data_IF_445196430042
#
_entry.id   IF_445196430042
#
_cell.length_a   1.000
_cell.length_b   1.000
_cell.length_c   1.000
_cell.angle_alpha   90.00
_cell.angle_beta   90.00
_cell.angle_gamma   90.00
#
_symmetry.space_group_name_H-M   'P 1'
#
loop_
_entity.id
_entity.type
_entity.pdbx_description
1 polymer ?
#
# COMPACT_ATOMS: atom_id res chain seq x y z
N UNK A 1 -5.16 -33.65 -0.38
CA UNK A 1 -5.15 -33.93 -1.85
C UNK A 1 -4.30 -32.85 -2.33
N UNK A 2 -3.37 -33.39 -3.35
CA UNK A 2 -2.94 -32.42 -4.48
C UNK A 2 -4.20 -32.92 -5.64
N UNK A 3 -4.77 -31.15 -5.51
CA UNK A 3 -5.56 -31.09 -7.17
C UNK A 3 -4.66 -30.90 -8.20
N UNK A 4 -4.73 -31.84 -9.17
CA UNK A 4 -4.01 -32.32 -9.63
C UNK A 4 -4.63 -31.43 -11.63
N UNK A 5 -4.01 -30.38 -11.77
CA UNK A 5 -4.70 -29.08 -12.76
C UNK A 5 -3.66 -28.43 -13.29
N UNK A 6 -3.72 -28.54 -14.54
CA UNK A 6 -2.86 -27.52 -15.63
C UNK A 6 -2.98 -26.49 -15.29
N UNK A 7 -1.92 -25.26 -16.15
CA UNK A 7 -2.07 -23.89 -15.65
C UNK A 7 -3.40 -23.19 -16.74
N UNK A 8 -3.49 -23.76 -17.54
CA UNK A 8 -4.82 -23.57 -18.14
C UNK A 8 -6.35 -23.69 -17.94
N UNK A 9 -6.40 -25.35 -17.54
CA UNK A 9 -7.40 -25.23 -16.53
C UNK A 9 -7.74 -24.58 -15.17
N UNK A 10 -6.78 -24.07 -14.63
CA UNK A 10 -6.43 -23.32 -13.36
C UNK A 10 -7.49 -22.03 -13.70
N UNK A 11 -6.65 -21.49 -14.93
CA UNK A 11 -7.01 -20.06 -15.42
C UNK A 11 -8.56 -20.24 -15.56
N UNK A 12 -9.05 -21.34 -16.49
CA UNK A 12 -9.96 -21.22 -16.62
C UNK A 12 -11.61 -20.99 -15.84
N UNK A 13 -10.62 -21.77 -14.74
CA UNK A 13 -11.36 -21.82 -13.46
C UNK A 13 -11.96 -20.35 -12.77
N UNK A 14 -10.41 -19.75 -12.67
CA UNK A 14 -10.54 -18.71 -11.89
C UNK A 14 -11.16 -17.45 -12.72
N UNK A 15 -11.39 -17.73 -13.68
CA UNK A 15 -12.12 -16.76 -14.57
C UNK A 15 -13.34 -16.92 -14.45
N UNK A 16 -14.11 -18.34 -14.46
CA UNK A 16 -15.33 -18.47 -14.93
C UNK A 16 -16.05 -17.93 -13.92
N UNK A 17 -16.16 -17.56 -13.16
CA UNK A 17 -17.20 -16.15 -12.33
C UNK A 17 -17.02 -15.22 -12.84
N UNK A 18 -15.97 -14.27 -13.59
CA UNK A 18 -15.64 -13.33 -13.68
C UNK A 18 -15.55 -13.03 -15.42
N UNK A 19 -15.97 -13.93 -16.16
CA UNK A 19 -16.19 -14.45 -17.33
C UNK A 19 -16.46 -13.39 -18.09
N UNK A 20 -17.84 -12.55 -17.92
CA UNK A 20 -18.50 -11.28 -18.22
C UNK A 20 -17.83 -9.87 -18.30
N UNK A 21 -16.87 -10.03 -17.40
CA UNK A 21 -15.85 -8.68 -16.87
C UNK A 21 -14.88 -8.29 -17.81
N UNK A 22 -14.44 -9.27 -18.31
CA UNK A 22 -13.05 -9.32 -18.80
C UNK A 22 -13.31 -9.79 -20.34
N UNK A 23 -12.79 -9.45 -21.07
CA UNK A 23 -12.38 -10.19 -22.45
C UNK A 23 -11.12 -10.42 -21.86
N UNK A 24 -10.99 -11.57 -23.51
CA UNK A 24 -10.01 -12.17 -23.31
C UNK A 24 -8.63 -12.05 -23.39
N UNK A 25 -8.92 -10.74 -24.19
CA UNK A 25 -7.26 -10.13 -24.35
C UNK A 25 -7.28 -9.24 -23.41
N UNK A 26 -7.97 -8.95 -22.36
CA UNK A 26 -7.51 -8.39 -21.08
C UNK A 26 -7.36 -9.20 -19.94
N UNK A 27 -8.07 -10.74 -20.00
CA UNK A 27 -7.50 -11.61 -19.12
C UNK A 27 -5.89 -11.88 -19.20
N UNK A 28 -5.68 -11.85 -20.51
CA UNK A 28 -4.38 -12.12 -21.05
C UNK A 28 -3.30 -11.00 -20.68
N UNK A 29 -3.61 -9.87 -20.59
CA UNK A 29 -2.69 -8.87 -20.17
C UNK A 29 -2.79 -8.56 -18.54
N UNK A 30 -3.45 -9.27 -18.55
CA UNK A 30 -3.77 -9.40 -16.86
C UNK A 30 -2.70 -10.17 -15.87
N UNK A 31 -3.10 -11.86 -16.54
CA UNK A 31 -1.88 -12.80 -16.44
C UNK A 31 -0.44 -12.18 -16.58
N UNK A 32 -0.13 -11.14 -17.94
CA UNK A 32 1.13 -11.06 -17.56
C UNK A 32 1.64 -10.31 -17.39
N UNK A 33 1.09 -9.11 -16.50
CA UNK A 33 1.25 -8.06 -15.84
C UNK A 33 2.25 -8.28 -14.70
N UNK A 34 3.37 -7.58 -14.32
CA UNK A 34 3.98 -7.71 -13.70
C UNK A 34 4.19 -6.77 -12.62
N UNK A 35 3.39 -7.07 -11.47
CA UNK A 35 3.42 -6.00 -10.51
C UNK A 35 4.29 -6.25 -8.88
N UNK A 36 4.72 -5.08 -8.80
CA UNK A 36 6.01 -4.80 -7.47
C UNK A 36 4.74 -4.62 -6.29
N UNK A 37 5.03 -5.10 -5.22
CA UNK A 37 4.69 -4.50 -3.97
C UNK A 37 5.65 -4.47 -2.81
N UNK A 38 5.78 -2.90 -2.70
CA UNK A 38 6.97 -2.52 -1.63
C UNK A 38 6.05 -2.30 -0.46
N UNK A 39 6.40 -3.25 0.76
CA UNK A 39 5.81 -3.28 1.89
C UNK A 39 4.66 -4.05 1.46
N UNK A 40 4.67 -5.58 2.12
CA UNK A 40 3.70 -6.32 2.43
C UNK A 40 3.18 -6.59 3.62
N UNK A 41 3.28 -5.53 4.30
CA UNK A 41 2.27 -5.26 5.61
C UNK A 41 0.80 -5.85 5.30
N UNK A 42 0.04 -4.96 5.90
CA UNK A 42 -1.51 -4.45 6.14
C UNK A 42 -2.37 -4.21 4.26
N UNK A 43 -1.67 -2.77 3.87
CA UNK A 43 -2.34 -3.02 2.62
C UNK A 43 -1.80 -3.10 1.44
N UNK A 44 -0.41 -3.73 1.72
CA UNK A 44 0.43 -4.27 0.38
C UNK A 44 -0.21 -5.72 0.55
N UNK A 45 -0.33 -6.58 1.64
CA UNK A 45 -0.91 -7.94 1.80
C UNK A 45 -2.08 -8.62 1.29
N UNK A 46 -2.70 -7.27 1.56
CA UNK A 46 -4.40 -7.91 0.63
C UNK A 46 -4.19 -7.35 -0.85
N UNK A 47 -3.79 -6.24 -0.76
CA UNK A 47 -3.26 -5.82 -2.54
C UNK A 47 -2.79 -7.28 -3.18
N UNK A 48 -1.70 -7.46 -2.49
CA UNK A 48 -1.22 -8.90 -3.16
C UNK A 48 -1.63 -9.94 -3.54
N UNK A 49 -2.88 -10.08 -2.57
CA UNK A 49 -3.93 -11.36 -2.62
C UNK A 49 -4.51 -10.89 -3.49
N UNK A 50 -5.22 -9.97 -3.69
CA UNK A 50 -6.46 -9.60 -4.69
C UNK A 50 -6.06 -9.47 -5.87
N UNK A 51 -4.84 -9.35 -6.34
CA UNK A 51 -4.09 -8.98 -7.35
C UNK A 51 -3.91 -10.55 -8.38
N UNK A 52 -3.43 -11.94 -7.21
CA UNK A 52 -3.38 -13.09 -7.15
C UNK A 52 -4.76 -13.45 -7.74
N UNK A 53 -6.03 -13.37 -6.93
CA UNK A 53 -6.93 -14.01 -7.14
C UNK A 53 -7.50 -13.51 -8.53
N UNK A 54 -7.35 -12.33 -8.55
CA UNK A 54 -7.79 -11.21 -9.75
C UNK A 54 -7.06 -11.38 -11.16
N UNK A 55 -6.20 -12.55 -10.59
CA UNK A 55 -5.60 -13.50 -12.13
C UNK A 55 -3.51 -12.50 -12.51
N UNK A 56 -3.29 -12.01 -11.48
CA UNK A 56 -2.28 -11.12 -11.92
C UNK A 56 -1.20 -12.59 -11.62
N UNK A 57 -0.40 -13.14 -12.69
CA UNK A 57 0.26 -13.97 -12.06
C UNK A 57 2.21 -13.68 -11.41
N UNK A 58 2.59 -12.59 -11.94
CA UNK A 58 3.85 -12.25 -12.09
C UNK A 58 4.12 -11.27 -10.79
N UNK A 59 4.35 -11.38 -9.69
CA UNK A 59 4.59 -10.47 -8.18
C UNK A 59 5.85 -10.33 -8.30
N UNK A 60 6.37 -9.17 -7.56
CA UNK A 60 7.67 -9.19 -6.69
C UNK A 60 7.28 -8.71 -5.62
N UNK A 61 7.80 -9.06 -3.95
CA UNK A 61 7.23 -8.68 -3.14
C UNK A 61 8.44 -7.93 -2.52
N UNK A 62 8.67 -6.86 -1.44
CA UNK A 62 9.61 -6.04 -0.96
C UNK A 62 9.11 -5.84 0.32
N UNK A 63 9.90 -6.20 1.42
CA UNK A 63 9.05 -5.86 2.87
C UNK A 63 10.68 -6.38 3.65
N UNK A 64 11.03 -5.70 4.34
CA UNK A 64 12.60 -5.87 5.53
C UNK A 64 12.17 -6.77 6.56
N UNK A 65 10.47 -6.59 7.37
CA UNK A 65 10.03 -7.15 8.51
C UNK A 65 10.04 -8.72 8.76
N UNK A 66 9.78 -8.96 9.42
CA UNK A 66 9.31 -10.08 10.24
C UNK A 66 7.74 -9.76 10.65
N UNK A 67 7.00 -10.88 10.70
CA UNK A 67 5.48 -10.77 11.51
C UNK A 67 5.86 -10.85 12.96
N UNK A 68 5.00 -9.90 13.70
CA UNK A 68 5.04 -9.65 14.68
C UNK A 68 3.53 -9.89 15.26
N UNK A 69 3.52 -10.31 16.68
CA UNK A 69 1.81 -10.10 16.97
C UNK A 69 1.03 -8.97 17.37
N UNK A 70 1.46 -8.05 17.21
CA UNK A 70 0.56 -6.84 17.15
C UNK A 70 0.90 -6.75 15.56
N UNK A 71 0.96 -7.30 14.81
CA UNK A 71 0.37 -6.74 13.45
C UNK A 71 -0.46 -7.62 12.94
N UNK A 72 -0.95 -8.98 13.68
CA UNK A 72 -2.43 -10.28 13.83
C UNK A 72 -3.80 -9.12 13.31
N UNK A 73 -3.95 -7.98 13.93
CA UNK A 73 -5.32 -7.19 13.53
C UNK A 73 -5.54 -6.71 12.50
N UNK A 74 -4.26 -6.43 11.48
CA UNK A 74 -4.65 -5.91 10.18
C UNK A 74 -3.32 -6.45 9.53
N UNK A 75 -2.41 -7.47 9.29
CA UNK A 75 -2.03 -7.40 8.40
C UNK A 75 -2.09 -8.83 7.56
N UNK A 76 -2.65 -9.21 6.89
CA UNK A 76 -3.48 -10.14 6.17
C UNK A 76 -3.04 -11.48 6.43
N UNK A 77 -1.67 -11.50 6.29
CA UNK A 77 -0.58 -12.80 6.34
C UNK A 77 -0.21 -13.15 7.58
N UNK A 78 -0.16 -12.31 8.78
CA UNK A 78 -0.04 -12.19 10.22
C UNK A 78 -1.05 -13.49 10.56
N UNK A 79 -1.05 -14.69 11.32
CA UNK A 79 -1.45 -15.59 11.36
C UNK A 79 -0.40 -16.04 13.00
N UNK A 80 -0.91 -16.53 13.80
CA UNK A 80 -0.61 -17.34 15.16
C UNK A 80 1.09 -18.33 14.46
N UNK A 81 0.55 -18.88 13.06
CA UNK A 81 1.65 -19.61 12.77
C UNK A 81 2.80 -19.45 11.66
N UNK A 82 2.98 -17.69 11.42
CA UNK A 82 3.75 -16.58 10.54
C UNK A 82 4.57 -15.63 11.96
N UNK A 83 3.74 -16.02 12.77
CA UNK A 83 4.60 -14.70 13.97
C UNK A 83 6.27 -15.32 14.07
N UNK A 84 7.16 -14.55 13.66
CA UNK A 84 8.67 -14.55 13.54
C UNK A 84 9.42 -14.83 12.28
N UNK A 85 8.43 -15.00 11.06
CA UNK A 85 8.61 -15.39 9.38
C UNK A 85 9.01 -14.34 8.84
N UNK A 86 9.69 -14.03 7.93
CA UNK A 86 10.03 -13.12 6.90
C UNK A 86 8.67 -12.64 6.37
N UNK A 87 8.18 -11.72 6.25
CA UNK A 87 6.64 -11.20 5.80
C UNK A 87 6.50 -11.57 4.40
N UNK A 88 7.55 -11.72 3.52
CA UNK A 88 7.46 -11.63 2.28
C UNK A 88 7.40 -12.95 1.63
N UNK A 89 8.25 -14.25 2.91
CA UNK A 89 8.15 -15.31 2.76
C UNK A 89 7.04 -15.75 2.98
N UNK A 90 6.51 -15.73 4.25
CA UNK A 90 5.29 -16.29 4.71
C UNK A 90 4.18 -15.33 3.32
N UNK A 91 4.01 -14.12 2.83
CA UNK A 91 2.86 -13.86 2.01
C UNK A 91 3.38 -14.83 0.38
N UNK A 92 4.47 -15.22 0.00
CA UNK A 92 4.61 -16.27 -1.28
C UNK A 92 3.99 -17.45 -0.67
N UNK A 93 4.55 -17.75 0.10
CA UNK A 93 4.05 -19.55 0.50
C UNK A 93 2.16 -19.16 0.32
N UNK A 94 1.83 -18.33 0.80
CA UNK A 94 -0.05 -18.18 1.22
C UNK A 94 -0.26 -17.65 -0.42
N UNK A 95 0.44 -16.81 -1.14
CA UNK A 95 -0.45 -16.87 -2.39
C UNK A 95 0.47 -17.58 -3.36
N UNK A 96 0.86 -18.75 -3.08
CA UNK A 96 1.48 -20.19 -3.99
C UNK A 96 -0.06 -20.91 -3.47
N UNK A 97 -0.58 -21.32 -2.50
CA UNK A 97 -1.55 -21.81 -1.96
C UNK A 97 -3.17 -21.67 -2.74
N UNK A 98 -3.17 -20.01 -3.06
CA UNK A 98 -4.35 -19.33 -3.44
C UNK A 98 -4.04 -19.75 -5.25
N UNK A 99 -3.17 -19.41 -5.86
CA UNK A 99 -2.37 -19.93 -7.67
C UNK A 99 -0.76 -20.47 -7.25
N UNK A 100 -1.13 -21.60 -7.69
CA UNK A 100 0.13 -22.22 -7.54
C UNK A 100 1.24 -22.44 -8.86
N UNK A 101 0.36 -21.45 -9.54
CA UNK A 101 1.07 -20.99 -11.26
C UNK A 101 1.50 -19.80 -11.36
N UNK A 102 1.54 -19.05 -9.85
CA UNK A 102 2.18 -17.53 -9.80
C UNK A 102 3.61 -17.24 -9.55
N UNK A 103 4.55 -16.59 -10.46
CA UNK A 103 5.61 -16.41 -10.51
C UNK A 103 6.02 -15.43 -9.13
N UNK A 104 6.44 -15.88 -8.17
CA UNK A 104 6.53 -14.36 -6.89
C UNK A 104 7.87 -14.59 -6.81
N UNK A 105 8.72 -13.32 -7.07
CA UNK A 105 10.12 -12.78 -6.66
C UNK A 105 9.81 -12.19 -5.01
N UNK A 106 10.87 -12.40 -4.33
CA UNK A 106 10.82 -11.87 -2.51
C UNK A 106 11.96 -10.90 -3.19
N UNK A 107 12.24 -9.89 -2.23
CA UNK A 107 13.35 -8.94 -1.51
C UNK A 107 13.32 -9.11 -0.13
N UNK A 108 13.88 -10.05 0.61
CA UNK A 108 13.78 -9.92 2.35
C UNK A 108 14.75 -8.23 2.53
N UNK A 109 15.31 -8.36 2.15
CA UNK A 109 15.99 -7.18 2.79
C UNK A 109 15.47 -5.59 2.29
N UNK A 110 14.00 -5.54 1.77
CA UNK A 110 13.66 -4.26 1.63
C UNK A 110 13.95 -3.65 0.16
N UNK A 111 13.74 -2.28 0.23
CA UNK A 111 14.45 -1.54 -0.93
C UNK A 111 14.91 -0.10 -0.78
N UNK A 112 16.40 0.25 -1.36
CA UNK A 112 17.23 1.25 -0.96
C UNK A 112 17.62 1.62 -2.26
N UNK A 113 18.35 2.74 -1.99
CA UNK A 113 18.83 3.10 -3.32
C UNK A 113 19.70 2.38 -4.34
N UNK A 114 20.34 1.10 -3.67
CA UNK A 114 21.37 0.16 -4.51
C UNK A 114 20.41 -0.86 -5.53
N UNK A 115 19.42 -1.35 -4.73
CA UNK A 115 18.63 -2.01 -5.84
C UNK A 115 17.48 -1.50 -6.35
N UNK A 116 16.92 -0.37 -5.94
CA UNK A 116 15.51 0.07 -6.30
C UNK A 116 15.92 0.17 -7.95
N UNK A 117 16.63 0.13 -8.51
CA UNK A 117 16.77 0.06 -10.17
C UNK A 117 16.43 -1.09 -10.68
N UNK A 118 16.89 -2.46 -9.96
CA UNK A 118 16.82 -4.05 -10.26
C UNK A 118 15.30 -4.13 -10.10
N UNK A 119 14.84 -3.49 -8.74
CA UNK A 119 13.68 -3.87 -9.00
C UNK A 119 12.45 -3.29 -9.50
N UNK A 120 12.70 -1.87 -9.80
CA UNK A 120 11.84 -1.03 -11.21
C UNK A 120 11.59 -1.64 -12.44
N UNK A 121 13.01 -1.67 -12.55
CA UNK A 121 13.14 -1.92 -14.44
C UNK A 121 12.87 -3.45 -14.59
N UNK A 122 11.89 -3.95 -13.82
CA UNK A 122 11.68 -5.50 -14.46
C UNK A 122 10.19 -5.55 -14.23
N UNK A 123 9.17 -4.27 -13.81
CA UNK A 123 7.97 -4.20 -13.61
C UNK A 123 7.15 -3.37 -14.41
N UNK A 124 5.84 -3.94 -14.18
CA UNK A 124 4.88 -2.95 -15.20
C UNK A 124 4.31 -1.93 -14.39
N UNK A 125 3.77 -2.33 -13.29
CA UNK A 125 3.16 -1.33 -11.87
C UNK A 125 4.29 -1.39 -11.05
N UNK A 126 3.62 -0.69 -9.97
CA UNK A 126 3.85 -0.56 -8.42
C UNK A 126 2.83 -0.23 -7.59
N UNK A 127 2.62 -0.81 -6.44
CA UNK A 127 2.01 -0.38 -5.28
C UNK A 127 3.36 -0.16 -4.59
N UNK A 128 3.23 0.83 -3.87
CA UNK A 128 3.91 1.77 -2.65
C UNK A 128 3.31 1.71 -1.07
N UNK A 129 3.06 0.44 -0.51
CA UNK A 129 2.24 0.28 0.96
C UNK A 129 3.03 0.53 2.00
N UNK A 130 4.84 0.66 1.71
CA UNK A 130 5.54 1.34 2.44
C UNK A 130 5.36 1.91 3.44
N UNK A 131 5.77 1.88 4.79
CA UNK A 131 6.00 3.61 5.63
C UNK A 131 7.66 3.74 5.92
N UNK A 132 8.12 3.15 4.79
CA UNK A 132 9.25 3.75 5.27
C UNK A 132 9.73 4.93 3.88
N UNK A 133 10.24 6.17 4.74
CA UNK A 133 10.89 7.06 3.76
C UNK A 133 11.79 6.98 2.80
N UNK A 134 12.91 6.19 3.65
CA UNK A 134 14.13 5.96 2.72
C UNK A 134 13.80 4.91 1.74
N UNK A 135 12.43 3.86 1.58
CA UNK A 135 12.24 3.46 0.74
C UNK A 135 11.49 4.25 -0.74
N UNK A 136 10.77 4.90 0.21
CA UNK A 136 10.11 5.87 -1.23
C UNK A 136 10.38 6.64 -2.44
N UNK A 137 11.83 7.36 -2.08
CA UNK A 137 12.34 8.17 -2.71
C UNK A 137 13.30 7.58 -3.98
N UNK A 138 14.45 6.32 -3.31
CA UNK A 138 14.83 5.52 -4.55
C UNK A 138 13.83 5.04 -5.45
N UNK A 139 12.70 4.38 -4.58
CA UNK A 139 12.06 3.77 -5.55
C UNK A 139 10.71 4.99 -6.82
N UNK A 140 10.49 6.26 -6.17
CA UNK A 140 9.74 7.04 -6.76
C UNK A 140 10.60 7.92 -8.08
N UNK A 141 12.10 8.29 -7.66
CA UNK A 141 12.93 8.35 -8.58
C UNK A 141 13.40 7.41 -9.86
N UNK A 142 13.66 6.05 -9.71
CA UNK A 142 13.57 4.98 -10.13
C UNK A 142 12.34 4.86 -11.46
N UNK A 143 11.49 5.08 -10.78
CA UNK A 143 10.34 4.72 -11.45
C UNK A 143 9.92 5.75 -12.61
N UNK A 144 10.53 6.63 -11.89
CA UNK A 144 9.99 7.71 -13.08
C UNK A 144 11.01 7.91 -13.89
N UNK A 145 12.54 7.47 -13.90
CA UNK A 145 13.33 7.13 -14.96
C UNK A 145 12.77 6.08 -15.78
N UNK A 146 11.83 4.69 -15.28
CA UNK A 146 11.54 3.58 -15.96
C UNK A 146 10.32 3.84 -16.70
N UNK A 147 9.47 4.64 -16.61
CA UNK A 147 8.04 5.34 -16.68
C UNK A 147 7.46 3.84 -16.52
N UNK A 148 7.67 3.77 -15.02
CA UNK A 148 6.46 3.01 -14.46
C UNK A 148 5.80 3.80 -13.13
N UNK A 149 4.28 3.41 -13.83
CA UNK A 149 3.13 4.22 -12.83
C UNK A 149 3.56 3.36 -11.37
N UNK A 150 3.14 4.37 -10.33
CA UNK A 150 3.00 3.71 -9.10
C UNK A 150 2.03 4.39 -8.31
N UNK A 151 1.14 3.40 -7.65
CA UNK A 151 0.38 3.72 -6.67
C UNK A 151 0.70 3.70 -5.10
N UNK A 152 0.39 4.67 -4.23
CA UNK A 152 0.74 5.00 -2.88
C UNK A 152 -0.28 5.20 -1.88
N UNK A 153 -0.76 5.19 -0.97
CA UNK A 153 -1.37 5.62 0.18
C UNK A 153 -1.30 7.32 0.56
N UNK A 154 -2.19 7.76 0.01
CA UNK A 154 -2.43 9.26 0.44
C UNK A 154 -2.26 9.43 1.55
N UNK A 155 -0.76 10.20 2.11
CA UNK A 155 -1.08 10.64 3.67
C UNK A 155 -1.83 11.77 3.59
N UNK A 156 -2.89 11.22 4.42
CA UNK A 156 -3.79 11.97 5.10
C UNK A 156 -4.03 12.47 6.37
N UNK A 157 -3.82 13.88 6.59
CA UNK A 157 -4.30 13.96 8.72
C UNK A 157 -5.34 13.00 8.38
N UNK A 158 -5.46 12.06 9.23
CA UNK A 158 -6.54 10.62 10.07
C UNK A 158 -7.57 11.77 9.83
N UNK A 159 -8.08 11.44 8.64
CA UNK A 159 -9.76 11.69 9.00
C UNK A 159 -10.36 10.65 9.60
N UNK A 160 -10.72 10.84 10.65
CA UNK A 160 -11.56 9.42 11.42
C UNK A 160 -12.86 9.03 10.69
N UNK A 161 -12.72 9.12 9.28
CA UNK A 161 -13.59 8.40 8.23
C UNK A 161 -12.97 7.63 7.65
N UNK A 162 -13.90 6.39 7.39
CA UNK A 162 -13.47 4.85 6.81
C UNK A 162 -13.43 4.83 5.68
N UNK A 163 -11.66 5.06 5.04
CA UNK A 163 -11.48 5.71 3.45
C UNK A 163 -10.45 5.48 3.25
N UNK A 164 -10.17 4.61 2.06
CA UNK A 164 -9.06 5.05 1.19
C UNK A 164 -8.78 5.85 0.12
N UNK A 165 -7.54 6.23 0.55
CA UNK A 165 -7.32 7.27 -0.29
C UNK A 165 -5.64 6.65 -0.91
N UNK A 166 -5.90 6.84 -2.15
CA UNK A 166 -4.96 6.70 -3.03
C UNK A 166 -4.16 7.80 -3.92
N UNK A 167 -2.81 7.81 -4.23
CA UNK A 167 -1.97 8.73 -4.98
C UNK A 167 -1.47 7.79 -6.18
N UNK A 168 -2.02 8.55 -7.41
CA UNK A 168 -1.41 7.73 -8.30
C UNK A 168 -0.17 8.50 -9.05
N UNK A 169 1.31 8.72 -9.27
CA UNK A 169 2.25 8.70 -10.09
C UNK A 169 2.47 8.03 -11.03
N UNK A 170 1.31 8.45 -12.51
CA UNK A 170 1.44 7.97 -13.86
C UNK A 170 2.84 8.57 -14.60
N UNK A 171 4.00 7.65 -14.19
CA UNK A 171 4.83 8.26 -14.96
C UNK A 171 5.36 8.16 -16.57
N UNK A 172 4.49 7.34 -16.82
CA UNK A 172 4.46 7.65 -18.30
C UNK A 172 3.86 8.41 -18.86
N UNK A 173 3.59 9.53 -18.08
CA UNK A 173 3.65 11.28 -18.40
C UNK A 173 4.62 11.73 -17.79
N UNK A 174 5.71 12.30 -18.60
CA UNK A 174 6.97 13.10 -18.03
C UNK A 174 6.95 14.15 -17.17
N UNK A 175 5.83 14.87 -17.26
CA UNK A 175 5.21 15.91 -16.67
C UNK A 175 4.73 15.78 -15.07
N UNK A 176 4.76 14.64 -14.50
CA UNK A 176 4.52 14.05 -13.26
C UNK A 176 5.74 14.05 -12.32
N UNK A 177 5.27 15.39 -11.32
CA UNK A 177 6.53 14.72 -10.51
C UNK A 177 6.99 13.53 -9.59
N UNK A 178 8.04 13.53 -8.91
CA UNK A 178 8.12 12.46 -8.08
C UNK A 178 7.44 12.64 -6.30
N UNK A 179 7.22 12.14 -5.98
CA UNK A 179 6.87 11.81 -4.44
C UNK A 179 8.02 13.17 -3.59
N UNK A 180 8.94 12.81 -4.12
CA UNK A 180 9.85 13.60 -3.33
C UNK A 180 10.04 14.61 -3.41
N UNK A 181 9.71 15.54 -5.17
CA UNK A 181 9.48 16.98 -5.41
C UNK A 181 8.27 17.33 -4.71
N UNK A 182 7.05 16.44 -5.05
CA UNK A 182 5.80 16.89 -4.52
C UNK A 182 5.34 17.20 -3.34
N UNK A 183 6.35 16.36 -2.25
CA UNK A 183 6.77 16.88 -0.44
C UNK A 183 8.11 17.68 -0.30
N UNK A 184 8.20 18.62 -1.77
CA UNK A 184 8.83 19.43 -1.32
C UNK A 184 10.39 19.64 -0.49
N UNK A 185 10.80 17.83 -0.70
CA UNK A 185 12.26 17.21 0.14
C UNK A 185 13.80 17.90 -0.22
N UNK A 186 14.05 18.63 0.49
CA UNK A 186 15.65 19.29 0.12
C UNK A 186 16.36 18.28 -0.25
N UNK A 187 16.35 16.74 -0.19
CA UNK A 187 16.64 15.84 -0.85
C UNK A 187 16.50 15.80 -3.04
N UNK A 188 15.25 16.47 -3.07
CA UNK A 188 14.39 15.98 -4.56
C UNK A 188 15.50 16.81 -5.47
N UNK A 189 16.58 17.58 -5.18
CA UNK A 189 17.26 18.30 -6.31
C UNK A 189 18.64 17.08 -5.78
N UNK A 190 19.17 16.75 -5.30
CA UNK A 190 20.13 15.87 -4.92
C UNK A 190 20.52 14.42 -6.17
N UNK A 191 21.44 14.31 -6.23
CA UNK A 191 21.51 13.14 -7.37
C UNK A 191 21.06 11.85 -5.76
N UNK A 192 20.95 10.89 -6.08
CA UNK A 192 20.19 9.36 -5.31
C UNK A 192 21.49 9.47 -4.71
N UNK A 193 22.59 9.28 -5.20
CA UNK A 193 24.00 8.43 -4.73
C UNK A 193 24.27 9.29 -3.30
N UNK A 194 24.55 10.92 -3.20
CA UNK A 194 24.59 11.70 -2.84
C UNK A 194 23.75 11.94 -1.39
N UNK A 195 22.35 10.94 -1.27
CA UNK A 195 21.41 11.07 -0.59
C UNK A 195 21.59 10.10 0.77
N UNK A 196 21.68 10.79 1.83
CA UNK A 196 22.20 9.96 2.82
C UNK A 196 20.99 9.38 3.58
N UNK A 197 20.84 8.16 4.59
CA UNK A 197 19.77 7.47 5.45
C UNK A 197 19.62 8.43 6.51
N UNK A 198 20.76 9.51 6.94
CA UNK A 198 20.14 10.82 7.59
C UNK A 198 19.60 11.76 7.16
N UNK A 199 19.43 11.90 5.92
CA UNK A 199 18.77 12.71 5.79
C UNK A 199 17.20 12.53 5.43
N UNK A 200 16.86 11.27 5.16
CA UNK A 200 15.46 10.58 5.10
C UNK A 200 14.82 10.40 6.61
N UNK A 201 16.20 10.37 7.49
CA UNK A 201 15.41 10.33 9.14
C UNK A 201 15.31 11.63 9.35
N UNK A 202 15.50 12.63 8.80
CA UNK A 202 15.69 13.99 9.48
C UNK A 202 14.18 14.50 8.80
N UNK A 203 13.82 14.20 7.19
CA UNK A 203 12.50 14.37 7.07
C UNK A 203 11.22 13.75 7.87
N UNK A 204 11.95 12.34 8.03
CA UNK A 204 11.01 11.55 8.79
C UNK A 204 10.77 12.39 9.97
N UNK A 205 11.33 12.83 10.73
CA UNK A 205 10.87 13.87 11.68
C UNK A 205 10.39 14.79 11.87
N UNK A 206 10.67 15.41 10.85
CA UNK A 206 10.03 16.81 10.42
C UNK A 206 7.91 16.31 10.08
N UNK A 207 8.40 15.51 9.20
CA UNK A 207 7.40 15.34 9.57
C UNK A 207 5.80 14.81 10.45
N UNK A 208 6.54 13.85 11.03
CA UNK A 208 6.17 13.44 12.28
C UNK A 208 5.58 14.25 12.82
N UNK A 209 6.61 15.61 13.48
CA UNK A 209 6.63 16.62 14.17
C UNK A 209 5.03 17.83 13.62
N UNK A 210 5.10 18.08 12.64
CA UNK A 210 4.03 18.45 11.38
C UNK A 210 3.12 17.71 11.85
N UNK A 211 2.95 16.24 12.14
CA UNK A 211 1.59 15.64 12.02
C UNK A 211 0.85 15.50 13.91
N UNK A 212 1.86 15.30 14.58
CA UNK A 212 1.90 15.27 16.14
C UNK A 212 1.27 17.01 16.33
N UNK A 213 1.85 18.16 15.97
CA UNK A 213 0.74 19.37 16.40
C UNK A 213 -0.75 19.31 15.74
N UNK A 214 -0.92 18.87 14.54
CA UNK A 214 -2.04 18.68 13.69
C UNK A 214 -2.99 18.03 14.86
N UNK A 215 -2.12 16.55 15.24
CA UNK A 215 -2.99 15.89 16.03
C UNK A 215 -2.93 16.73 17.14
N UNK A 216 -2.51 16.86 18.34
CA UNK A 216 -2.54 17.83 19.56
C UNK A 216 -3.76 18.49 19.12
N UNK A 217 -3.91 19.71 18.54
CA UNK A 217 -5.15 20.44 17.65
C UNK A 217 -6.07 20.05 17.70
N UNK A 218 -6.12 18.82 16.96
CA UNK A 218 -7.73 17.58 16.67
C UNK A 218 -7.93 17.63 18.37
N UNK A 219 -7.33 16.67 19.12
CA UNK A 219 -7.62 16.41 19.86
C UNK A 219 -7.61 16.93 21.02
N UNK A 220 -7.07 18.39 21.34
CA UNK A 220 -7.69 19.41 22.04
C UNK A 220 -9.35 19.93 21.68
N UNK A 221 -9.77 20.06 20.29
CA UNK A 221 -11.12 20.80 20.13
C UNK A 221 -12.28 19.86 20.73
N UNK A 222 -12.95 20.39 21.39
CA UNK A 222 -14.64 19.80 21.65
C UNK A 222 -15.26 19.45 20.55
N UNK A 223 -14.61 18.67 19.38
CA UNK A 223 -15.37 18.47 18.52
C UNK A 223 -14.30 17.31 18.08
N UNK A 224 -13.84 16.69 19.32
CA UNK A 224 -13.09 15.32 19.26
C UNK A 224 -14.34 14.12 19.29
N UNK A 225 -14.00 13.35 18.41
CA UNK A 225 -15.34 12.63 18.74
C UNK A 225 -15.39 11.78 19.68
N UNK A 226 -16.15 11.93 20.77
CA UNK A 226 -17.20 11.08 21.40
C UNK A 226 -16.76 9.48 21.29
N UNK A 227 -16.75 9.09 19.88
CA UNK A 227 -16.75 7.67 19.93
C UNK A 227 -14.66 7.29 19.95
N UNK A 228 -14.35 7.96 20.22
CA UNK A 228 -13.18 7.46 20.08
C UNK A 228 -12.68 7.48 22.23
N UNK A 229 -13.30 8.25 23.07
CA UNK A 229 -13.30 8.15 24.53
C UNK A 229 -14.66 7.23 24.37
N UNK A 230 -14.33 6.24 24.89
CA UNK A 230 -14.89 5.21 25.60
C UNK A 230 -15.01 5.66 27.27
N UNK A 231 -15.53 5.52 27.81
CA UNK A 231 -15.50 5.94 29.82
C UNK A 231 -14.28 5.30 29.75
N UNK A 232 -13.83 4.44 29.54
CA UNK A 232 -12.47 3.73 30.02
C UNK A 232 -11.06 4.61 28.92
N UNK A 233 -11.10 5.81 28.37
CA UNK A 233 -9.79 6.05 27.38
C UNK A 233 -9.13 6.42 28.62
N UNK A 234 -7.77 6.39 27.59
CA UNK A 234 -6.49 6.82 28.84
C UNK A 234 -6.63 7.75 29.30
N UNK A 235 -6.22 8.68 30.22
CA UNK A 235 -6.25 10.38 30.63
C UNK A 235 -5.11 11.40 29.21
N UNK A 236 -5.83 12.62 29.66
CA UNK A 236 -4.98 13.35 28.29
C UNK A 236 -3.37 13.20 28.20
N UNK A 237 -2.68 12.63 29.78
CA UNK A 237 -1.56 12.29 29.87
C UNK A 237 -0.45 10.99 28.73
N UNK A 238 -1.72 9.85 28.43
CA UNK A 238 -1.37 9.28 27.53
C UNK A 238 -1.10 9.13 26.12
N UNK A 239 -2.11 10.40 25.58
CA UNK A 239 -1.57 11.36 24.40
C UNK A 239 -0.33 12.40 24.03
N UNK A 240 -0.21 12.98 25.66
CA UNK A 240 1.06 13.73 25.52
C UNK A 240 2.50 12.93 25.90
N UNK A 241 2.25 11.24 26.16
CA UNK A 241 3.60 11.03 26.35
C UNK A 241 3.45 10.18 24.82
N UNK A 242 2.80 9.85 24.41
CA UNK A 242 2.55 9.45 22.92
C UNK A 242 3.20 10.15 21.86
N UNK A 243 2.65 11.58 21.47
CA UNK A 243 3.42 12.70 21.23
C UNK A 243 4.72 12.98 21.62
N UNK A 244 5.22 13.10 22.56
CA UNK A 244 6.32 13.02 22.99
C UNK A 244 7.14 11.80 22.69
N UNK A 245 7.14 10.70 22.27
CA UNK A 245 7.62 9.37 21.93
C UNK A 245 8.17 8.72 23.11
N UNK A 246 7.32 9.03 24.23
CA UNK A 246 7.93 7.89 24.96
C UNK A 246 7.11 7.10 25.49
N UNK A 247 5.81 6.53 25.13
CA UNK A 247 5.31 6.14 24.96
C UNK A 247 5.61 4.68 23.26
N UNK A 248 5.82 3.61 23.55
CA UNK A 248 6.35 2.55 22.36
C UNK A 248 4.66 1.95 22.25
N UNK A 249 4.11 2.12 22.69
CA UNK A 249 2.78 1.09 22.56
C UNK A 249 1.52 1.71 21.43
N UNK A 250 1.91 2.97 20.72
CA UNK A 250 0.78 3.93 20.11
C UNK A 250 1.66 3.85 18.84
N UNK A 251 2.17 3.14 18.30
CA UNK A 251 2.16 3.58 16.95
C UNK A 251 1.42 2.91 15.71
N UNK A 252 1.00 4.62 15.22
CA UNK A 252 0.01 4.02 14.37
C UNK A 252 -1.75 3.75 14.09
N UNK A 253 -2.40 4.04 15.00
CA UNK A 253 -3.74 3.28 15.17
C UNK A 253 -4.07 2.82 13.45
N UNK A 254 -4.32 1.85 13.24
CA UNK A 254 -4.59 0.95 12.24
C UNK A 254 -5.74 0.30 12.69
N UNK A 255 -6.40 -0.26 11.48
CA UNK A 255 -7.55 -0.76 11.93
C UNK A 255 -7.74 -1.61 10.31
N UNK A 256 -7.95 -2.90 11.00
CA UNK A 256 -8.17 -4.14 9.89
C UNK A 256 -9.01 -3.85 9.02
N UNK A 257 -10.17 -3.81 9.36
CA UNK A 257 -11.18 -3.25 7.82
C UNK A 257 -10.47 -2.36 6.87
N UNK A 258 -10.47 -0.91 7.48
CA UNK A 258 -10.21 0.06 6.97
C UNK A 258 -8.79 -0.25 6.07
N UNK A 259 -8.13 -1.16 6.28
CA UNK A 259 -6.31 -1.48 5.59
C UNK A 259 -7.09 -2.31 4.79
N UNK A 260 -8.11 -3.37 5.01
CA UNK A 260 -8.76 -4.30 3.71
C UNK A 260 -9.00 -3.40 2.61
N UNK A 261 -10.00 -2.33 3.01
CA UNK A 261 -10.71 -1.73 2.21
C UNK A 261 -9.53 -0.65 0.82
N UNK A 262 -8.64 -0.07 1.71
CA UNK A 262 -7.28 0.15 0.82
C UNK A 262 -6.95 -0.50 0.10
N UNK A 263 -6.36 -2.11 0.58
CA UNK A 263 -5.81 -2.93 -0.20
C UNK A 263 -6.33 -3.41 -1.49
N UNK A 264 -7.61 -3.60 -1.19
CA UNK A 264 -8.09 -4.18 -2.77
C UNK A 264 -8.56 -2.73 -3.31
N UNK A 265 -8.64 -1.85 -3.13
CA UNK A 265 -9.11 -1.05 -3.88
C UNK A 265 -7.53 -0.36 -4.78
N UNK A 266 -6.22 -0.58 -4.22
CA UNK A 266 -5.35 -0.54 -4.97
C UNK A 266 -5.25 -1.54 -5.85
N UNK A 267 -5.94 -2.95 -5.55
CA UNK A 267 -5.62 -3.73 -6.61
C UNK A 267 -6.63 -3.30 -7.52
N UNK A 268 -7.44 -2.95 -7.64
CA UNK A 268 -8.74 -2.63 -8.71
C UNK A 268 -8.19 -1.46 -9.29
N UNK A 269 -7.60 -0.75 -8.93
CA UNK A 269 -6.95 0.32 -9.73
C UNK A 269 -5.62 -0.09 -10.69
N UNK A 270 -5.01 -1.53 -10.10
CA UNK A 270 -3.57 -1.97 -10.79
C UNK A 270 -4.34 -2.78 -11.77
N UNK A 271 -5.45 -3.40 -11.94
CA UNK A 271 -6.34 -4.38 -12.96
C UNK A 271 -7.23 -3.28 -13.84
N UNK A 272 -7.08 -2.19 -13.09
CA UNK A 272 -7.36 -0.90 -14.42
C UNK A 272 -7.17 -0.38 -15.12
N UNK A 273 -5.23 0.07 -14.49
CA UNK A 273 -4.48 0.41 -15.37
C UNK A 273 -3.75 -0.61 -16.49
N UNK A 274 -3.47 -1.57 -16.13
CA UNK A 274 -3.33 -3.17 -17.50
C UNK A 274 -3.96 -2.90 -18.25
N UNK A 275 -5.47 -2.74 -18.09
CA UNK A 275 -6.64 -2.70 -19.35
C UNK A 275 -6.81 -1.77 -19.74
N UNK A 276 -5.70 -0.66 -19.55
CA UNK A 276 -6.17 0.68 -19.57
C UNK A 276 -7.69 0.79 -20.17
N UNK A 277 -8.42 0.34 -18.83
CA UNK A 277 -9.54 1.18 -18.54
C UNK A 277 -9.94 2.56 -18.65
N UNK A 278 -11.21 2.86 -19.61
CA UNK A 278 -11.20 4.49 -19.73
C UNK A 278 -11.67 4.98 -18.34
N UNK A 279 -12.39 4.35 -17.63
CA UNK A 279 -12.81 4.50 -16.28
C UNK A 279 -12.11 4.42 -15.18
N UNK A 280 -10.82 4.74 -14.99
CA UNK A 280 -10.19 4.72 -14.11
C UNK A 280 -10.14 6.42 -13.98
N UNK A 281 -10.48 6.87 -12.80
CA UNK A 281 -10.91 8.13 -12.18
C UNK A 281 -9.47 8.56 -11.48
N UNK A 282 -8.62 8.77 -12.31
CA UNK A 282 -7.16 9.76 -12.30
C UNK A 282 -7.72 10.62 -10.88
N UNK A 283 -7.42 10.73 -10.01
CA UNK A 283 -7.75 11.95 -9.14
C UNK A 283 -7.59 11.00 -7.31
N UNK A 284 -7.32 11.86 -6.67
CA UNK A 284 -7.74 11.63 -5.05
C UNK A 284 -8.84 11.03 -4.90
N UNK A 285 -8.75 9.88 -5.08
CA UNK A 285 -10.45 8.64 -4.79
C UNK A 285 -10.83 8.56 -3.49
N UNK A 286 -11.34 9.58 -2.83
CA UNK A 286 -11.76 9.06 -1.55
C UNK A 286 -13.09 8.18 -1.43
N UNK A 287 -13.06 6.52 -0.97
CA UNK A 287 -14.09 6.61 -0.66
C UNK A 287 -14.36 6.76 0.96
N UNK A 288 -15.38 7.79 0.85
CA UNK A 288 -15.72 7.82 2.44
C UNK A 288 -17.17 6.96 2.50
N UNK A 289 -17.00 5.95 3.53
CA UNK A 289 -18.26 5.45 4.16
C UNK A 289 -18.15 6.31 5.29
N UNK A 290 -19.70 6.84 4.84
CA UNK A 290 -20.83 7.37 6.23
C UNK A 290 -21.44 6.37 6.50
N UNK A 291 -21.12 6.40 8.65
CA UNK A 291 -21.52 5.96 9.53
C UNK A 291 -22.63 5.37 9.96
N UNK A 292 -23.60 6.24 9.05
CA UNK A 292 -25.11 5.81 8.93
C UNK A 292 -25.66 5.49 8.16
N UNK A 293 -24.93 5.58 6.59
CA UNK A 293 -25.30 4.31 5.63
C UNK A 293 -23.82 3.44 4.71
N UNK A 294 -23.13 2.65 5.28
CA UNK A 294 -22.20 1.99 4.80
C UNK A 294 -21.99 1.50 3.40
N UNK A 295 -21.95 1.96 2.46
CA UNK A 295 -22.32 1.66 1.08
C UNK A 295 -22.41 2.62 -0.11
N UNK A 296 -22.64 4.29 0.55
CA UNK A 296 -22.64 4.93 -0.66
C UNK A 296 -21.30 5.76 -0.75
N UNK A 297 -20.99 5.50 -1.86
CA UNK A 297 -19.70 5.93 -2.79
C UNK A 297 -20.64 7.39 -2.73
N UNK A 298 -19.70 8.50 -2.15
CA UNK A 298 -20.26 9.68 -2.49
C UNK A 298 -18.79 9.88 -3.39
N UNK A 299 -19.53 10.34 -5.11
CA UNK A 299 -18.21 11.15 -5.96
C UNK A 299 -18.43 12.21 -6.07
N UNK A 300 -18.79 13.27 -4.77
CA UNK A 300 -18.34 14.73 -5.28
C UNK A 300 -17.33 15.20 -5.18
N UNK A 301 -16.68 15.40 -6.57
CA UNK A 301 -16.37 16.41 -6.46
C UNK A 301 -14.56 16.44 -7.24
N UNK A 302 -14.68 15.74 -8.53
CA UNK A 302 -13.51 16.28 -9.88
C UNK A 302 -14.04 18.20 -9.70
N UNK A 303 -13.19 18.72 -9.07
CA UNK A 303 -13.03 20.14 -10.12
C UNK A 303 -11.38 20.31 -10.15
#
# INVERSE_FOLDING_TARGET
MSINITEEEFYEMLWFRSSMIFTDEEKKKIQNAKVAIIGVGGTGGIASEQLVRGGVKNLTLVDPDIFEMTNINRQHFCTLSTIGKKKVEAAKERLLEVNPFANITTYPDGIDKHNAEEIVKNVDFIIDASDNKAAHYPLHRMAKKHKVPVISRAHTIPDFTFGAKANLWDYRDENVSTREEDENSPTATLPLEEVTEEMFKAKDKQVHDEFNKIYSRLFKSKYAPKLLLSENTPPTDFFDNYIQGKDKLVQGTNWGPGVTITGTFFAIIIINLIIDSKNIFLGPISIKADSKFPGIIDQREIK
#
